data_IF_423822452960
#
_entry.id   IF_423822452960
#
_cell.length_a   1.000
_cell.length_b   1.000
_cell.length_c   1.000
_cell.angle_alpha   90.00
_cell.angle_beta   90.00
_cell.angle_gamma   90.00
#
_symmetry.space_group_name_H-M   'P 1'
#
loop_
_entity.id
_entity.type
_entity.pdbx_description
1 polymer ?
#
# COMPACT_ATOMS: atom_id res chain seq x y z
N UNK A 1 -12.65 3.96 18.14
CA UNK A 1 -10.94 4.40 18.38
C UNK A 1 -10.15 2.97 18.41
N UNK A 2 -10.06 2.45 19.44
CA UNK A 2 -9.06 1.74 19.88
C UNK A 2 -9.02 0.17 18.93
N UNK A 3 -11.02 -0.16 18.59
CA UNK A 3 -11.09 -1.43 17.63
C UNK A 3 -10.80 -1.15 16.36
N UNK A 4 -10.57 0.30 15.97
CA UNK A 4 -10.43 0.92 14.78
C UNK A 4 -8.52 0.83 14.08
N UNK A 5 -7.92 1.21 15.42
CA UNK A 5 -6.65 1.00 15.38
C UNK A 5 -6.02 -0.40 14.85
N UNK A 6 -6.06 -1.35 15.73
CA UNK A 6 -5.99 -2.75 15.74
C UNK A 6 -6.41 -3.10 14.41
N UNK A 7 -8.20 -3.31 13.91
CA UNK A 7 -8.21 -3.72 13.12
C UNK A 7 -7.57 -3.00 11.66
N UNK A 8 -6.87 -1.55 11.23
CA UNK A 8 -5.74 -0.90 10.49
C UNK A 8 -4.57 -1.89 10.63
N UNK A 9 -4.49 -2.10 11.73
CA UNK A 9 -2.85 -2.79 11.79
C UNK A 9 -2.61 -4.16 11.02
N UNK A 10 -4.02 -4.81 11.45
CA UNK A 10 -3.78 -5.93 10.50
C UNK A 10 -4.21 -6.31 8.93
N UNK A 11 -4.81 -5.01 8.63
CA UNK A 11 -5.11 -4.63 7.30
C UNK A 11 -4.20 -4.64 6.99
N UNK A 12 -3.11 -3.83 7.20
CA UNK A 12 -1.89 -3.12 6.46
C UNK A 12 -0.92 -4.06 6.69
N UNK A 13 -0.61 -4.73 7.67
CA UNK A 13 0.11 -6.17 7.57
C UNK A 13 -0.10 -7.43 6.78
N UNK A 14 -1.65 -6.83 6.60
CA UNK A 14 -1.90 -8.38 5.73
C UNK A 14 -1.59 -8.26 4.26
N UNK A 15 -1.99 -6.86 4.00
CA UNK A 15 -1.48 -6.17 2.47
C UNK A 15 -0.16 -6.28 2.17
N UNK A 16 0.53 -6.13 3.33
CA UNK A 16 2.19 -6.24 2.84
C UNK A 16 2.69 -7.83 3.09
N UNK A 17 2.43 -8.40 3.59
CA UNK A 17 2.63 -9.91 2.90
C UNK A 17 2.29 -10.49 1.83
N UNK A 18 0.64 -9.88 1.65
CA UNK A 18 -0.24 -11.00 -0.09
C UNK A 18 0.46 -9.72 -0.83
N UNK A 19 0.66 -8.63 -1.12
CA UNK A 19 0.97 -7.53 -1.96
C UNK A 19 2.52 -7.31 -2.12
N UNK A 20 3.38 -7.37 -1.10
CA UNK A 20 5.10 -6.76 -0.94
C UNK A 20 5.50 -7.88 -1.04
N UNK A 21 5.53 -9.36 -0.66
CA UNK A 21 6.02 -10.70 -0.35
C UNK A 21 6.54 -10.70 1.03
N UNK A 22 6.33 -9.45 1.94
CA UNK A 22 6.91 -9.07 3.51
C UNK A 22 6.74 -10.43 4.16
N UNK A 23 7.47 -11.26 4.71
CA UNK A 23 7.44 -12.39 5.75
C UNK A 23 6.74 -11.71 6.91
N UNK A 24 6.02 -12.82 8.35
CA UNK A 24 5.75 -12.63 9.41
C UNK A 24 6.91 -12.17 10.32
N UNK A 25 8.30 -12.14 10.03
CA UNK A 25 9.66 -12.20 10.78
C UNK A 25 9.99 -10.89 9.89
N UNK A 26 9.91 -10.39 8.64
CA UNK A 26 10.64 -8.89 8.42
C UNK A 26 9.41 -8.32 8.96
N UNK A 27 7.97 -7.90 9.77
CA UNK A 27 7.30 -7.34 9.94
C UNK A 27 7.62 -7.46 11.62
N UNK A 28 8.02 -8.22 12.28
CA UNK A 28 7.99 -8.50 13.55
C UNK A 28 9.11 -7.44 13.94
N UNK A 29 10.24 -7.72 12.96
CA UNK A 29 11.76 -7.26 13.31
C UNK A 29 11.89 -5.74 12.31
N UNK A 30 10.90 -5.26 11.60
CA UNK A 30 10.48 -3.86 11.52
C UNK A 30 10.65 -2.86 12.32
N UNK A 31 10.81 -1.70 12.63
CA UNK A 31 11.03 -0.70 13.51
C UNK A 31 9.43 0.01 13.19
N UNK A 32 9.23 0.42 13.80
CA UNK A 32 7.58 1.11 13.81
C UNK A 32 7.73 2.09 12.28
N UNK A 33 8.97 3.00 12.33
CA UNK A 33 8.87 3.85 11.49
C UNK A 33 9.04 3.42 9.88
N UNK A 34 9.90 2.64 9.38
CA UNK A 34 10.09 2.05 8.31
C UNK A 34 8.45 1.80 7.60
N UNK A 35 7.81 1.17 8.84
CA UNK A 35 6.27 0.52 8.24
C UNK A 35 5.52 1.72 7.60
N UNK A 36 5.80 2.96 8.40
CA UNK A 36 4.25 4.43 7.84
C UNK A 36 5.62 4.76 6.58
N UNK A 37 6.90 4.63 6.11
CA UNK A 37 7.44 5.15 4.69
C UNK A 37 7.16 4.26 4.03
N UNK A 38 6.98 2.83 4.21
CA UNK A 38 6.83 1.85 3.35
C UNK A 38 5.60 2.09 2.79
N UNK A 39 4.31 2.61 3.89
CA UNK A 39 3.32 2.65 3.54
C UNK A 39 2.88 3.94 2.58
N UNK A 40 3.49 4.92 2.87
CA UNK A 40 3.42 6.57 1.92
C UNK A 40 3.83 5.88 0.69
N UNK A 41 5.13 5.13 0.54
CA UNK A 41 6.01 5.21 -1.15
C UNK A 41 4.65 3.96 -1.81
N UNK A 42 4.01 3.16 -1.03
CA UNK A 42 3.13 2.47 -1.74
C UNK A 42 2.03 3.04 -2.22
N UNK A 43 1.64 3.85 -1.35
CA UNK A 43 0.35 4.77 -1.79
C UNK A 43 0.96 6.09 -2.91
N UNK A 44 1.92 6.26 -2.70
CA UNK A 44 2.36 7.30 -3.98
C UNK A 44 2.42 6.49 -5.41
N UNK A 45 3.01 5.10 -5.16
CA UNK A 45 2.86 4.40 -6.27
C UNK A 45 1.98 3.96 -7.21
N UNK A 46 0.69 3.12 -6.31
CA UNK A 46 -0.73 3.09 -6.31
C UNK A 46 -1.34 4.37 -7.44
N UNK A 47 -1.11 5.61 -6.31
CA UNK A 47 -1.66 6.71 -7.10
C UNK A 47 -1.33 7.51 -8.64
N UNK A 48 0.30 6.91 -8.49
CA UNK A 48 0.27 7.44 -9.93
C UNK A 48 0.80 6.24 -11.20
N UNK A 49 0.58 5.21 -10.86
CA UNK A 49 -0.45 4.02 -11.74
C UNK A 49 -1.72 4.32 -11.89
N UNK A 50 -2.58 4.61 -10.79
CA UNK A 50 -4.26 5.33 -11.48
C UNK A 50 -4.25 6.07 -12.18
N UNK A 51 -3.34 7.24 -12.00
CA UNK A 51 -3.05 8.30 -12.79
C UNK A 51 -2.63 8.04 -14.43
N UNK A 52 -1.66 7.11 -14.95
CA UNK A 52 -1.39 6.60 -15.65
C UNK A 52 -2.34 5.78 -16.46
N UNK A 53 -3.16 5.10 -15.43
CA UNK A 53 -4.21 4.29 -16.43
C UNK A 53 -5.61 5.37 -16.94
N UNK A 54 -5.79 6.47 -16.03
CA UNK A 54 -6.40 7.16 -16.25
C UNK A 54 -6.30 7.75 -17.47
N UNK A 55 -4.88 8.29 -17.73
CA UNK A 55 -4.27 8.97 -18.97
C UNK A 55 -4.75 7.82 -19.93
N UNK A 56 -4.30 6.90 -19.83
CA UNK A 56 -4.45 5.44 -21.15
C UNK A 56 -5.80 5.67 -21.63
N UNK A 57 -6.99 5.62 -20.93
CA UNK A 57 -8.12 5.18 -20.69
C UNK A 57 -8.90 6.71 -21.99
N UNK A 58 -8.31 8.04 -21.03
CA UNK A 58 -8.87 8.56 -22.28
C UNK A 58 -8.10 9.03 -23.36
N UNK A 59 -6.92 9.22 -23.49
CA UNK A 59 -6.53 8.52 -24.80
C UNK A 59 -6.94 7.58 -25.65
N UNK A 60 -7.64 6.46 -25.18
CA UNK A 60 -7.77 5.74 -26.20
C UNK A 60 -9.60 6.00 -26.11
N UNK A 61 -10.59 6.95 -25.58
CA UNK A 61 -11.30 7.47 -25.90
C UNK A 61 -11.70 8.45 -26.92
N UNK A 62 -10.69 9.19 -27.00
CA UNK A 62 -10.64 10.59 -28.33
C UNK A 62 -10.19 9.90 -29.37
N UNK A 63 -10.16 8.77 -29.52
CA UNK A 63 -9.65 8.23 -31.10
C UNK A 63 -10.65 7.69 -31.66
#
# INVERSE_FOLDING_TARGET
MSHDELVNYYKINFALIKFHNYTLEDLENMLPWERELYVILVENWVKEQNDEARERQSKQRGK
#
